data_IF_828074797989
#
_entry.id   IF_828074797989
#
_cell.length_a   1.000
_cell.length_b   1.000
_cell.length_c   1.000
_cell.angle_alpha   90.00
_cell.angle_beta   90.00
_cell.angle_gamma   90.00
#
_symmetry.space_group_name_H-M   'P 1'
#
loop_
_entity.id
_entity.type
_entity.pdbx_description
1 polymer ?
#
# COMPACT_ATOMS: atom_id res chain seq x y z
N UNK A 1 14.02 -9.89 -11.36
CA UNK A 1 13.94 -9.32 -10.54
C UNK A 1 12.56 -8.20 -10.36
N UNK A 2 11.21 -8.06 -9.83
CA UNK A 2 10.22 -7.67 -10.41
C UNK A 2 10.88 -6.04 -9.75
N UNK A 3 10.81 -5.03 -10.48
CA UNK A 3 10.84 -4.08 -9.60
C UNK A 3 9.30 -2.94 -10.48
N UNK A 4 9.09 -2.56 -9.10
CA UNK A 4 7.49 -2.11 -8.91
C UNK A 4 7.48 -0.44 -9.59
N UNK A 5 8.58 0.43 -9.58
CA UNK A 5 8.99 1.62 -10.05
C UNK A 5 8.81 1.53 -11.36
N UNK A 6 9.28 0.88 -12.37
CA UNK A 6 9.23 1.27 -13.62
C UNK A 6 7.92 1.48 -14.43
N UNK A 7 6.77 0.42 -14.11
CA UNK A 7 5.71 0.13 -14.70
C UNK A 7 4.73 0.70 -14.05
N UNK A 8 4.85 1.14 -12.62
CA UNK A 8 4.40 2.04 -11.96
C UNK A 8 4.44 3.51 -12.16
N UNK A 9 5.71 4.11 -12.71
CA UNK A 9 6.00 5.59 -12.59
C UNK A 9 5.31 5.80 -13.90
N UNK A 10 5.17 4.94 -15.04
CA UNK A 10 4.75 5.19 -16.37
C UNK A 10 3.41 5.91 -16.54
N UNK A 11 2.46 5.16 -15.16
CA UNK A 11 0.91 5.83 -15.01
C UNK A 11 1.12 7.01 -14.06
N UNK A 12 1.93 7.43 -13.69
CA UNK A 12 2.00 8.99 -12.50
C UNK A 12 0.47 8.82 -11.76
N UNK A 13 0.90 8.05 -11.09
CA UNK A 13 0.27 7.57 -9.91
C UNK A 13 0.12 8.35 -8.74
N UNK A 14 -1.07 8.89 -8.45
CA UNK A 14 -1.06 9.77 -7.07
C UNK A 14 -0.82 9.07 -5.61
N UNK A 15 -1.41 7.59 -6.03
CA UNK A 15 -1.33 6.49 -4.71
C UNK A 15 -1.23 4.81 -4.94
N UNK A 16 -0.15 4.45 -4.65
CA UNK A 16 -0.29 3.02 -5.35
C UNK A 16 -0.94 2.10 -4.30
N UNK A 17 -1.97 1.39 -4.23
CA UNK A 17 -2.34 0.39 -3.44
C UNK A 17 -1.74 -1.16 -3.42
N UNK A 18 -0.61 -1.60 -3.07
CA UNK A 18 -0.64 -2.66 -3.35
C UNK A 18 -0.29 -4.02 -1.85
N UNK A 19 -0.97 -5.09 -2.07
CA UNK A 19 -0.48 -6.55 -1.53
C UNK A 19 0.78 -7.25 -1.62
N UNK A 20 0.96 -7.96 -0.81
CA UNK A 20 2.01 -9.43 -0.79
C UNK A 20 2.99 -8.54 -1.64
N UNK A 21 3.35 -7.45 -0.88
CA UNK A 21 4.69 -7.20 -1.99
C UNK A 21 6.03 -7.05 -1.26
N UNK A 22 7.31 -7.73 -1.98
CA UNK A 22 7.98 -8.41 -1.80
C UNK A 22 9.17 -7.49 -0.73
N UNK A 23 9.97 -8.06 -0.38
CA UNK A 23 10.34 -7.04 1.00
C UNK A 23 11.69 -7.79 0.93
N UNK A 24 12.99 -7.34 1.81
CA UNK A 24 14.39 -7.51 1.83
C UNK A 24 14.26 -6.72 3.40
N UNK A 25 14.89 -6.87 4.29
CA UNK A 25 15.28 -6.41 5.22
C UNK A 25 14.04 -4.97 5.77
N UNK A 26 12.70 -5.38 5.83
CA UNK A 26 11.61 -4.74 5.78
C UNK A 26 11.25 -3.85 5.44
N UNK A 27 12.01 -3.23 3.86
CA UNK A 27 12.03 -2.62 2.76
C UNK A 27 11.29 -3.16 1.96
N UNK A 28 10.47 -2.41 1.47
CA UNK A 28 10.20 -2.94 0.10
C UNK A 28 10.54 -3.14 -1.08
N UNK A 29 11.56 -3.95 -2.09
CA UNK A 29 12.43 -3.49 -2.65
C UNK A 29 11.49 -3.37 -4.23
N UNK A 30 12.71 -2.34 -5.39
CA UNK A 30 12.03 -1.99 -6.10
C UNK A 30 11.17 -0.54 -6.11
N UNK A 31 10.91 -0.14 -5.17
CA UNK A 31 10.26 1.37 -4.60
C UNK A 31 11.68 1.73 -4.47
N UNK A 32 11.57 3.63 -5.18
CA UNK A 32 12.32 4.64 -5.00
C UNK A 32 12.20 4.78 -3.04
N UNK A 33 13.49 5.18 -2.43
CA UNK A 33 13.77 6.08 -1.30
C UNK A 33 12.40 7.02 -0.92
N UNK A 34 12.33 7.75 -2.05
CA UNK A 34 11.62 9.02 -2.13
C UNK A 34 10.00 8.88 -1.88
N UNK A 35 9.41 7.72 -2.43
CA UNK A 35 8.46 7.47 -1.85
C UNK A 35 7.96 6.82 -0.52
N UNK A 36 7.10 7.69 0.24
CA UNK A 36 6.70 7.46 1.25
C UNK A 36 5.56 6.07 1.38
N UNK A 37 5.60 5.46 2.43
CA UNK A 37 5.05 4.01 2.68
C UNK A 37 4.20 3.83 3.62
N UNK A 38 3.01 3.60 3.96
CA UNK A 38 2.39 2.88 4.68
C UNK A 38 2.05 1.97 4.45
N UNK A 39 2.12 0.43 5.72
CA UNK A 39 2.01 -0.52 5.42
C UNK A 39 1.43 -0.91 6.83
N UNK A 40 0.43 -2.32 6.65
CA UNK A 40 -0.16 -3.02 7.78
C UNK A 40 0.59 -3.37 8.77
N UNK A 41 0.78 -3.65 9.59
CA UNK A 41 1.69 -4.45 11.08
C UNK A 41 2.07 -6.13 10.01
N UNK A 42 1.70 -6.83 9.94
CA UNK A 42 1.13 -8.07 9.17
C UNK A 42 2.68 -7.62 7.93
N UNK A 43 2.08 -6.53 7.32
CA UNK A 43 3.26 -5.83 6.09
C UNK A 43 2.66 -6.84 4.80
N UNK A 44 1.60 -7.52 4.92
CA UNK A 44 1.13 -7.89 3.51
C UNK A 44 0.06 -6.97 2.70
N UNK A 45 -0.17 -5.77 3.29
CA UNK A 45 -0.92 -4.62 2.58
C UNK A 45 -0.23 -3.01 2.59
N UNK A 46 -0.09 -2.42 1.51
CA UNK A 46 0.49 -1.14 1.98
C UNK A 46 0.33 -0.49 1.22
N UNK A 47 -0.22 0.94 1.27
CA UNK A 47 -0.11 2.37 0.56
C UNK A 47 1.57 3.20 0.08
N UNK A 48 1.43 3.45 -1.19
CA UNK A 48 2.61 4.06 -1.67
C UNK A 48 2.61 4.92 -2.39
N UNK A 49 3.17 6.40 -1.75
CA UNK A 49 2.92 7.72 -2.35
C UNK A 49 4.08 8.10 -3.34
N UNK A 50 4.15 8.60 -4.30
CA UNK A 50 5.40 9.07 -4.71
C UNK A 50 5.15 10.57 -4.51
N UNK A 51 6.87 11.00 -4.07
CA UNK A 51 6.79 12.35 -3.89
C UNK A 51 6.37 13.45 -4.59
N UNK A 52 5.24 14.60 -3.57
CA UNK A 52 4.28 15.77 -4.06
C UNK A 52 3.34 14.96 -4.67
N UNK A 53 2.78 14.13 -4.46
CA UNK A 53 1.33 13.65 -4.85
C UNK A 53 -0.03 14.08 -4.48
N UNK A 54 0.56 14.00 -3.09
CA UNK A 54 -0.87 14.15 -2.20
C UNK A 54 -0.21 14.18 -1.00
N UNK A 55 -1.23 14.88 -0.32
CA UNK A 55 -0.79 15.22 1.78
C UNK A 55 -1.45 14.63 2.13
N UNK A 56 -0.78 12.96 2.61
CA UNK A 56 -1.30 12.22 3.39
C UNK A 56 -1.63 12.39 4.70
N UNK A 57 -2.52 11.31 5.20
CA UNK A 57 -2.92 11.68 7.08
C UNK A 57 -2.61 10.21 7.28
N UNK A 58 -2.22 9.34 8.10
CA UNK A 58 -2.00 8.05 8.47
C UNK A 58 -3.65 8.23 9.64
N UNK A 59 -4.86 7.62 8.93
CA UNK A 59 -6.02 7.26 9.76
C UNK A 59 -5.66 5.99 10.69
N UNK A 60 -5.33 4.89 10.47
CA UNK A 60 -4.78 3.78 10.95
C UNK A 60 -4.35 2.81 10.40
N UNK A 61 -3.50 1.71 11.43
CA UNK A 61 -2.94 0.81 11.00
C UNK A 61 -3.44 -0.19 12.00
N UNK A 62 -3.32 -1.54 11.44
CA UNK A 62 -4.18 -2.86 11.67
C UNK A 62 -3.29 -3.70 11.06
N UNK A 63 -3.51 -5.20 11.68
CA UNK A 63 -2.78 -6.95 11.03
C UNK A 63 -2.57 -6.73 9.59
N UNK A 64 -3.43 -6.52 9.10
CA UNK A 64 -3.58 -7.08 7.29
C UNK A 64 -4.04 -5.65 6.65
N UNK A 65 -4.58 -4.43 6.89
CA UNK A 65 -4.96 -3.93 6.62
C UNK A 65 -4.10 -1.96 7.05
N UNK A 66 -4.06 -1.35 6.16
CA UNK A 66 -3.38 0.07 6.24
C UNK A 66 -4.70 1.08 5.82
N UNK A 67 -4.71 2.18 6.07
CA UNK A 67 -5.66 3.55 6.06
C UNK A 67 -5.38 5.20 5.83
N UNK A 68 -4.88 5.37 5.07
CA UNK A 68 -4.68 6.69 4.96
C UNK A 68 -5.80 7.90 4.75
N UNK A 69 -6.14 8.95 4.65
CA UNK A 69 -6.71 9.98 4.36
C UNK A 69 -5.86 11.04 3.73
N UNK A 70 -6.64 11.35 2.35
CA UNK A 70 -5.79 12.32 1.36
C UNK A 70 -6.34 13.46 1.67
N UNK A 71 -6.40 14.77 1.50
CA UNK A 71 -6.44 16.25 1.07
C UNK A 71 -7.01 16.27 -0.18
N UNK A 72 -8.05 16.65 -0.89
CA UNK A 72 -7.97 16.90 -2.38
C UNK A 72 -9.18 18.46 -2.20
N UNK A 73 -9.13 18.79 -3.62
CA UNK A 73 -9.86 20.41 -3.58
C UNK A 73 -11.67 20.50 -3.44
N UNK A 74 -12.03 19.38 -3.52
CA UNK A 74 -13.10 19.11 -3.42
C UNK A 74 -13.54 18.38 -1.74
N UNK A 75 -12.90 16.97 -1.56
CA UNK A 75 -13.18 16.45 -0.32
C UNK A 75 -12.38 15.86 0.02
N UNK A 76 -11.77 15.20 1.42
CA UNK A 76 -11.23 14.54 1.87
C UNK A 76 -11.34 12.89 1.65
N UNK A 77 -10.78 12.38 0.48
CA UNK A 77 -10.20 10.30 0.18
C UNK A 77 -9.89 9.94 1.25
N UNK A 78 -10.79 8.59 1.57
CA UNK A 78 -10.09 7.83 2.49
C UNK A 78 -9.83 6.56 1.62
N UNK A 79 -8.36 6.22 1.34
CA UNK A 79 -8.07 5.25 0.72
C UNK A 79 -7.66 3.97 1.68
N UNK A 80 -7.61 2.68 1.95
CA UNK A 80 -7.94 1.47 2.32
C UNK A 80 -7.01 0.62 1.82
N UNK A 81 -6.16 -0.16 1.79
CA UNK A 81 -5.56 -1.69 1.58
C UNK A 81 -5.63 -2.39 2.40
N UNK A 82 -6.03 -3.65 2.01
CA UNK A 82 -6.28 -4.44 3.04
C UNK A 82 -6.10 -6.08 2.31
N UNK A 83 -5.43 -6.40 3.18
CA UNK A 83 -4.89 -8.02 2.52
C UNK A 83 -6.11 -9.12 3.26
N UNK A 84 -6.66 -9.75 2.48
CA UNK A 84 -7.60 -10.84 2.42
C UNK A 84 -6.93 -12.24 2.09
N UNK A 85 -6.43 -13.11 3.47
CA UNK A 85 -6.01 -14.42 3.15
C UNK A 85 -6.96 -15.46 2.20
N UNK A 86 -6.08 -15.88 1.31
CA UNK A 86 -6.83 -16.82 0.54
C UNK A 86 -7.26 -18.49 1.34
N UNK A 87 -6.70 -18.67 2.41
CA UNK A 87 -6.71 -19.65 3.19
C UNK A 87 -7.64 -19.64 4.02
N UNK A 88 -8.04 -17.60 4.81
CA UNK A 88 -8.76 -17.61 5.61
C UNK A 88 -10.69 -18.43 5.79
N UNK A 89 -11.01 -18.77 4.48
CA UNK A 89 -12.18 -19.10 3.98
C UNK A 89 -12.42 -20.04 3.35
N UNK A 90 -11.02 -21.27 3.74
CA UNK A 90 -11.47 -22.49 3.25
C UNK A 90 -12.00 -23.41 4.27
N UNK A 91 -13.51 -23.24 4.07
CA UNK A 91 -14.04 -24.72 4.64
C UNK A 91 -13.75 -25.75 4.45
N UNK A 92 -12.59 -26.35 5.57
CA UNK A 92 -12.00 -27.75 4.85
C UNK A 92 -13.28 -28.50 5.12
N UNK A 93 -13.55 -29.08 3.58
CA UNK A 93 -14.51 -30.14 3.32
C UNK A 93 -13.56 -31.05 3.28
N UNK A 94 -13.92 -31.87 4.63
CA UNK A 94 -13.25 -33.32 5.32
C UNK A 94 -14.00 -34.17 4.53
#
# INVERSE_FOLDING_TARGET
MFQLYGPAASFNPAVIVAQEQYKVDNQIRGIPQSWTTFSSTSQKAALILPPFSVKPALVSTKTNTVAIKIQTNSHPITIVSTYSSPNQDLVLTL
#
